data_IF_929039429961
#
_entry.id   IF_929039429961
#
_cell.length_a   1.000
_cell.length_b   1.000
_cell.length_c   1.000
_cell.angle_alpha   90.00
_cell.angle_beta   90.00
_cell.angle_gamma   90.00
#
_symmetry.space_group_name_H-M   'P 1'
#
loop_
_entity.id
_entity.type
_entity.pdbx_description
1 polymer ?
#
# COMPACT_ATOMS: atom_id res chain seq x y z
N UNK A 1 1.81 22.65 -7.52
CA UNK A 1 0.81 21.91 -8.42
C UNK A 1 -0.36 20.87 -7.15
N UNK A 2 -1.43 22.16 -7.26
CA UNK A 2 -2.89 21.60 -7.28
C UNK A 2 -3.88 21.00 -7.63
N UNK A 3 -3.71 19.46 -7.62
CA UNK A 3 -5.00 18.63 -8.32
C UNK A 3 -6.07 19.72 -8.30
N UNK A 4 -7.33 19.44 -9.22
CA UNK A 4 -8.70 20.37 -9.84
C UNK A 4 -9.49 19.40 -8.62
N UNK A 5 -9.05 18.63 -8.08
CA UNK A 5 -10.28 17.81 -6.81
C UNK A 5 -10.50 18.45 -5.98
N UNK A 6 -10.08 20.01 -5.60
CA UNK A 6 -10.38 20.59 -4.33
C UNK A 6 -9.43 20.30 -3.16
N UNK A 7 -10.62 20.52 -1.95
CA UNK A 7 -10.65 20.36 -0.57
C UNK A 7 -10.96 18.37 -0.03
N UNK A 8 -9.94 17.54 -0.52
CA UNK A 8 -10.09 16.21 0.12
C UNK A 8 -9.53 16.05 1.28
N UNK A 9 -10.92 15.39 2.00
CA UNK A 9 -10.63 14.58 3.38
C UNK A 9 -9.89 13.58 3.75
N UNK A 10 -9.66 13.23 5.06
CA UNK A 10 -8.69 12.03 5.51
C UNK A 10 -9.67 11.26 5.40
N UNK A 11 -8.62 10.00 4.62
CA UNK A 11 -9.38 8.92 4.16
C UNK A 11 -10.23 8.84 3.01
N UNK A 12 -10.64 9.65 2.20
CA UNK A 12 -10.76 9.51 0.63
C UNK A 12 -9.56 8.84 0.19
N UNK A 13 -9.96 7.70 -0.80
CA UNK A 13 -9.32 7.05 -2.06
C UNK A 13 -9.52 7.40 -3.00
N UNK A 14 -8.55 7.49 -3.92
CA UNK A 14 -8.31 8.34 -5.03
C UNK A 14 -8.03 7.10 -6.19
N UNK A 15 -8.49 6.51 -6.91
CA UNK A 15 -7.82 6.07 -8.04
C UNK A 15 -6.99 6.54 -8.98
N UNK A 16 -5.90 6.72 -9.07
CA UNK A 16 -5.08 7.46 -10.25
C UNK A 16 -4.68 6.53 -11.58
N UNK A 17 -5.67 7.24 -12.60
CA UNK A 17 -5.62 6.22 -14.17
C UNK A 17 -3.87 6.62 -14.07
N UNK A 18 -3.15 5.51 -14.40
CA UNK A 18 -1.64 5.25 -14.96
C UNK A 18 -1.34 4.43 -15.96
N UNK A 19 -2.33 4.28 -17.14
CA UNK A 19 -1.90 3.70 -17.99
C UNK A 19 -1.08 4.22 -18.53
N UNK A 20 -0.67 5.47 -18.79
CA UNK A 20 0.34 6.35 -20.24
C UNK A 20 2.08 5.71 -19.02
N UNK A 21 1.97 5.56 -17.98
CA UNK A 21 3.20 4.98 -17.17
C UNK A 21 3.89 3.55 -17.57
N UNK A 22 2.77 3.35 -17.93
CA UNK A 22 3.29 1.72 -18.81
C UNK A 22 3.43 0.87 -17.62
N UNK A 23 3.47 0.71 -16.57
CA UNK A 23 4.05 -0.35 -15.25
C UNK A 23 3.18 -1.34 -15.65
N UNK A 24 4.33 -2.09 -16.01
CA UNK A 24 3.96 -3.76 -15.42
C UNK A 24 4.65 -4.61 -14.21
N UNK A 25 4.00 -5.30 -13.85
CA UNK A 25 4.29 -6.09 -13.00
C UNK A 25 5.60 -7.17 -13.15
N UNK A 26 6.14 -7.59 -12.35
CA UNK A 26 7.11 -9.09 -12.53
C UNK A 26 6.49 -10.28 -13.45
N UNK A 27 4.86 -10.35 -12.79
CA UNK A 27 3.93 -11.36 -13.77
C UNK A 27 3.92 -10.95 -15.01
N UNK A 28 4.56 -9.90 -15.68
CA UNK A 28 3.97 -9.27 -17.21
C UNK A 28 2.73 -8.89 -17.36
N UNK A 29 1.72 -8.11 -16.15
CA UNK A 29 0.81 -8.02 -16.29
C UNK A 29 0.60 -6.11 -16.00
N UNK A 30 -0.12 -5.38 -17.03
CA UNK A 30 0.01 -4.04 -17.68
C UNK A 30 -0.88 -3.55 -15.98
N UNK A 31 -0.55 -2.43 -15.48
CA UNK A 31 -1.37 -1.31 -14.37
C UNK A 31 -2.01 -0.94 -14.87
N UNK A 32 -3.35 -0.68 -14.51
CA UNK A 32 -4.27 0.46 -15.36
C UNK A 32 -4.15 1.71 -14.55
N UNK A 33 -4.19 1.24 -12.93
CA UNK A 33 -4.78 2.40 -12.15
C UNK A 33 -3.24 2.01 -10.69
N UNK A 34 -3.26 2.99 -10.12
CA UNK A 34 -2.77 3.16 -8.67
C UNK A 34 -3.75 4.02 -7.72
N UNK A 35 -4.08 2.92 -6.24
CA UNK A 35 -5.33 3.56 -5.36
C UNK A 35 -4.00 4.51 -4.16
N UNK A 36 -4.37 5.73 -3.96
CA UNK A 36 -3.87 6.82 -3.26
C UNK A 36 -4.39 7.32 -2.07
N UNK A 37 -4.06 6.73 -1.30
CA UNK A 37 -4.99 7.03 0.27
C UNK A 37 -4.67 8.88 0.69
N UNK A 38 -5.48 9.80 1.13
CA UNK A 38 -5.48 10.83 1.64
C UNK A 38 -5.39 11.03 3.29
N UNK A 39 -3.85 10.85 3.81
CA UNK A 39 -3.37 10.77 5.12
C UNK A 39 -2.94 11.66 5.41
N UNK A 40 -3.31 13.01 6.67
CA UNK A 40 -2.25 13.38 7.58
C UNK A 40 -1.37 13.36 8.04
N UNK A 41 -1.44 12.00 7.85
CA UNK A 41 0.11 11.53 8.58
C UNK A 41 0.91 10.60 7.61
N UNK A 42 2.30 11.52 6.24
CA UNK A 42 2.47 10.91 5.52
C UNK A 42 3.69 9.93 5.67
N UNK A 43 4.37 10.14 6.83
CA UNK A 43 4.68 8.80 7.66
C UNK A 43 4.16 7.37 7.61
N UNK A 44 2.75 7.50 7.52
CA UNK A 44 2.18 6.25 7.59
C UNK A 44 1.38 5.39 6.50
N UNK A 45 1.81 6.71 5.63
CA UNK A 45 1.56 6.14 3.92
C UNK A 45 2.40 5.69 3.18
N UNK A 46 3.48 4.63 4.38
CA UNK A 46 5.06 3.99 3.75
C UNK A 46 4.84 3.55 2.58
N UNK A 47 5.74 3.66 1.53
CA UNK A 47 6.06 3.28 0.25
C UNK A 47 5.36 1.70 0.43
N UNK A 48 4.49 1.29 -0.49
CA UNK A 48 3.88 -0.32 0.04
C UNK A 48 5.24 -1.11 -0.73
N UNK A 49 5.73 -0.21 -2.23
CA UNK A 49 6.45 -1.31 -3.26
C UNK A 49 7.44 0.22 -3.65
N UNK A 50 8.93 -0.16 -3.22
CA UNK A 50 10.05 0.48 -3.50
C UNK A 50 10.67 0.07 -4.65
N UNK A 51 11.66 0.72 -5.46
CA UNK A 51 11.85 0.15 -6.99
C UNK A 51 13.34 0.71 -6.78
N UNK A 52 14.06 -0.38 -7.03
CA UNK A 52 15.90 -0.12 -7.06
C UNK A 52 16.11 0.47 -8.27
N UNK A 53 17.49 0.69 -7.88
CA UNK A 53 18.09 1.20 -9.49
C UNK A 53 17.95 0.61 -10.19
N UNK A 54 17.74 -0.95 -10.57
CA UNK A 54 17.90 -1.64 -11.26
C UNK A 54 16.69 -1.96 -12.20
N UNK A 55 15.67 -1.60 -11.35
CA UNK A 55 14.13 -1.20 -12.03
C UNK A 55 12.93 -2.37 -11.04
N UNK A 56 14.07 -3.93 -10.06
CA UNK A 56 13.36 -4.11 -9.50
C UNK A 56 12.14 -3.88 -8.75
N UNK A 57 11.11 -4.48 -7.87
CA UNK A 57 10.28 -3.84 -7.26
C UNK A 57 10.38 -4.77 -5.86
N UNK A 58 10.58 -4.18 -4.60
CA UNK A 58 10.56 -4.69 -3.05
C UNK A 58 9.42 -4.21 -2.39
N UNK A 59 8.80 -5.20 -2.18
CA UNK A 59 7.52 -5.18 -1.16
C UNK A 59 8.11 -4.56 0.38
N UNK A 60 7.72 -3.67 0.66
CA UNK A 60 8.02 -3.01 1.81
C UNK A 60 6.88 -3.38 2.83
N UNK A 61 5.94 -3.82 2.67
CA UNK A 61 4.89 -4.23 3.44
C UNK A 61 4.57 -5.83 3.90
N UNK A 62 4.22 -6.56 4.71
CA UNK A 62 3.97 -7.78 4.62
C UNK A 62 2.57 -8.06 4.49
N UNK A 63 1.88 -9.22 3.14
CA UNK A 63 0.79 -9.44 3.05
C UNK A 63 -0.10 -9.95 4.15
N UNK A 64 -1.38 -9.93 4.36
CA UNK A 64 -2.34 -10.52 5.25
C UNK A 64 -2.33 -12.23 4.65
N UNK A 65 -1.91 -12.81 5.70
CA UNK A 65 -1.97 -14.36 5.99
C UNK A 65 -3.18 -14.95 5.37
N UNK A 66 -4.44 -14.21 5.92
CA UNK A 66 -5.81 -14.71 5.80
C UNK A 66 -5.97 -15.09 4.29
N UNK A 67 -6.53 -16.44 4.29
CA UNK A 67 -6.76 -16.08 3.15
C UNK A 67 -8.05 -16.14 1.91
N UNK A 68 -8.84 -15.10 2.81
CA UNK A 68 -9.71 -14.27 2.40
C UNK A 68 -8.85 -12.86 2.35
N UNK A 69 -7.76 -12.49 2.54
CA UNK A 69 -7.24 -11.06 2.04
C UNK A 69 -5.84 -11.36 1.47
N UNK A 70 -5.17 -12.71 1.74
CA UNK A 70 -4.46 -12.78 0.09
C UNK A 70 -3.44 -11.83 -0.43
N UNK A 71 -2.90 -12.62 -1.40
CA UNK A 71 -2.03 -11.14 -2.22
C UNK A 71 -2.91 -9.97 -2.65
N UNK A 72 -1.77 -8.74 -2.42
CA UNK A 72 -2.29 -7.72 -2.55
C UNK A 72 -3.15 -6.43 -1.54
N UNK A 73 -3.40 -7.39 -0.37
CA UNK A 73 -3.48 -6.94 0.78
C UNK A 73 -2.96 -6.51 2.12
N UNK A 74 -2.41 -5.46 1.96
CA UNK A 74 -0.89 -5.25 2.60
C UNK A 74 -1.37 -5.00 4.51
N UNK A 75 -0.55 -5.53 5.39
CA UNK A 75 -0.53 -5.38 6.83
C UNK A 75 -0.37 -4.09 7.29
N UNK A 76 -1.02 -2.85 7.82
CA UNK A 76 -0.64 -1.62 8.13
C UNK A 76 0.59 -2.57 9.46
N UNK A 77 1.68 -1.84 9.57
CA UNK A 77 2.58 -1.89 10.24
C UNK A 77 2.69 -0.77 11.44
N UNK A 78 2.27 -1.11 12.60
CA UNK A 78 2.45 -0.62 13.81
C UNK A 78 3.73 -0.87 14.61
N UNK A 79 4.17 0.33 15.52
CA UNK A 79 4.94 -0.72 16.54
C UNK A 79 4.98 -1.76 17.54
N UNK A 80 3.83 -1.97 17.59
CA UNK A 80 3.92 -3.39 18.51
C UNK A 80 2.94 -5.01 17.85
N UNK A 81 2.44 -4.39 16.50
CA UNK A 81 2.09 -5.11 16.19
C UNK A 81 1.49 -5.06 14.86
N UNK A 82 0.60 -5.43 13.40
CA UNK A 82 0.81 -5.67 12.23
C UNK A 82 -1.00 -5.60 12.06
N UNK A 83 -1.85 -4.97 11.61
CA UNK A 83 -2.78 -5.24 11.77
C UNK A 83 -3.77 -5.02 9.84
N UNK A 84 -4.66 -6.02 9.65
CA UNK A 84 -4.84 -6.06 8.43
C UNK A 84 -6.34 -4.95 8.72
N UNK A 85 -6.43 -4.05 7.34
CA UNK A 85 -7.81 -3.30 7.40
C UNK A 85 -8.62 -3.75 6.78
N UNK A 86 -8.34 -5.23 6.04
CA UNK A 86 -9.67 -5.55 5.38
C UNK A 86 -10.63 -6.88 6.32
N UNK A 87 -9.42 -7.67 6.90
CA UNK A 87 -10.27 -8.83 7.85
C UNK A 87 -10.39 -8.28 9.57
N UNK A 88 -9.56 -7.46 9.70
CA UNK A 88 -8.92 -7.71 11.15
C UNK A 88 -8.16 -7.83 11.70
N UNK A 89 -7.87 -9.24 11.34
CA UNK A 89 -6.69 -10.11 11.55
C UNK A 89 -5.54 -9.17 12.34
N UNK A 90 -5.06 -9.63 13.50
CA UNK A 90 -3.77 -8.80 13.78
C UNK A 90 -2.44 -9.67 14.17
N UNK A 91 -1.14 -9.63 13.97
CA UNK A 91 -0.14 -10.30 14.16
C UNK A 91 0.45 -9.14 15.47
N UNK A 92 0.49 -9.08 16.72
CA UNK A 92 1.23 -9.14 17.80
C UNK A 92 2.50 -9.37 17.52
N UNK A 93 3.37 -8.68 18.05
CA UNK A 93 4.94 -9.01 17.99
C UNK A 93 5.46 -8.93 19.52
N UNK A 94 5.48 -9.90 20.14
CA UNK A 94 6.28 -9.62 21.54
C UNK A 94 7.49 -9.66 21.29
N UNK A 95 8.30 -8.64 22.31
CA UNK A 95 9.59 -8.20 22.49
C UNK A 95 10.33 -9.58 22.93
N UNK A 96 10.97 -10.07 22.16
CA UNK A 96 11.96 -10.99 22.63
C UNK A 96 13.00 -10.33 23.51
N UNK A 97 12.85 -10.19 24.90
CA UNK A 97 14.01 -9.78 25.96
C UNK A 97 15.41 -10.06 25.25
#
# INVERSE_FOLDING_TARGET
MYTSLGVITKGTVIEVNISELGLVTQAGKVVWGKYAQVTNNPENDGCINAVDENGKIHRLRRECPADHCGAGVFMAAMEDRHYCGKCGYTLAFSKQE
#
